data_IF_283159347866
#
_entry.id   IF_283159347866
#
_cell.length_a   1.000
_cell.length_b   1.000
_cell.length_c   1.000
_cell.angle_alpha   90.00
_cell.angle_beta   90.00
_cell.angle_gamma   90.00
#
_symmetry.space_group_name_H-M   'P 1'
#
loop_
_entity.id
_entity.type
_entity.pdbx_description
1 polymer ?
#
# COMPACT_ATOMS: atom_id res chain seq x y z
N UNK A 1 -9.24 -1.61 43.21
CA UNK A 1 -7.92 -1.64 42.91
C UNK A 1 -6.81 -2.73 41.38
N UNK A 2 -7.73 -3.49 41.20
CA UNK A 2 -6.99 -4.51 39.82
C UNK A 2 -6.31 -4.34 39.28
N UNK A 3 -6.85 -2.91 38.51
CA UNK A 3 -6.48 -2.53 36.85
C UNK A 3 -5.14 -2.21 37.12
N UNK A 4 -4.85 -1.33 38.34
CA UNK A 4 -3.10 -1.07 38.38
C UNK A 4 -2.01 -2.05 38.05
N UNK A 5 -2.47 -3.44 38.73
CA UNK A 5 -1.51 -4.20 38.97
C UNK A 5 -1.30 -5.04 37.57
N UNK A 6 -2.60 -5.44 36.95
CA UNK A 6 -2.07 -5.58 35.79
C UNK A 6 -2.08 -4.61 34.51
N UNK A 7 -1.89 -3.63 34.58
CA UNK A 7 -1.33 -2.42 33.84
C UNK A 7 0.12 -2.79 34.44
N UNK A 8 0.86 -2.72 35.15
CA UNK A 8 2.42 -2.78 35.68
C UNK A 8 2.52 -4.20 35.16
N UNK A 9 1.74 -5.14 35.32
CA UNK A 9 2.21 -6.50 34.81
C UNK A 9 2.41 -6.19 33.33
N UNK A 10 1.76 -5.71 32.50
CA UNK A 10 1.42 -5.65 30.89
C UNK A 10 2.90 -5.06 30.53
N UNK A 11 3.44 -3.34 30.82
CA UNK A 11 4.49 -2.69 30.96
C UNK A 11 5.51 -3.90 30.86
N UNK A 12 5.08 -4.54 32.24
CA UNK A 12 6.96 -5.17 32.79
C UNK A 12 7.13 -6.64 31.82
N UNK A 13 6.19 -7.09 31.76
CA UNK A 13 5.99 -8.44 30.85
C UNK A 13 6.08 -8.00 29.39
N UNK A 14 5.84 -6.77 28.76
CA UNK A 14 5.89 -5.81 27.54
C UNK A 14 7.48 -5.67 26.94
N UNK A 15 8.55 -5.10 28.55
CA UNK A 15 9.40 -4.62 28.51
C UNK A 15 9.97 -5.80 28.25
N UNK A 16 10.16 -7.13 29.16
CA UNK A 16 10.76 -8.36 29.09
C UNK A 16 10.79 -8.87 27.38
N UNK A 17 9.62 -8.79 26.71
CA UNK A 17 9.31 -9.58 25.37
C UNK A 17 10.17 -8.73 24.65
N UNK A 18 10.00 -6.95 24.84
CA UNK A 18 10.96 -5.97 23.77
C UNK A 18 12.57 -6.46 23.88
N UNK A 19 13.22 -6.81 25.32
CA UNK A 19 14.09 -7.47 25.45
C UNK A 19 14.77 -8.67 24.34
N UNK A 20 14.35 -9.46 24.91
CA UNK A 20 14.45 -10.34 24.00
C UNK A 20 14.09 -10.88 22.24
N UNK A 21 13.55 -9.60 22.04
CA UNK A 21 12.90 -9.34 19.97
C UNK A 21 14.53 -8.45 19.94
N UNK A 22 14.79 -8.03 20.36
CA UNK A 22 16.63 -6.64 20.49
C UNK A 22 17.55 -7.74 20.44
N UNK A 23 17.47 -8.68 21.53
CA UNK A 23 18.86 -9.98 21.57
C UNK A 23 18.70 -10.51 20.45
N UNK A 24 17.66 -10.83 20.28
CA UNK A 24 17.35 -12.21 18.70
C UNK A 24 17.40 -11.32 17.68
N UNK A 25 17.87 -9.69 18.02
CA UNK A 25 18.36 -9.05 16.08
C UNK A 25 16.93 -9.03 15.47
N UNK A 26 15.62 -9.74 16.11
CA UNK A 26 14.12 -9.39 15.26
C UNK A 26 13.69 -7.57 15.13
N UNK A 27 14.55 -7.15 16.11
CA UNK A 27 13.78 -5.18 16.28
C UNK A 27 15.24 -4.41 16.47
N UNK A 28 14.79 -3.64 15.77
CA UNK A 28 16.43 -2.87 16.06
C UNK A 28 16.29 -1.71 17.33
N UNK A 29 17.41 -1.29 17.94
CA UNK A 29 17.32 -0.26 19.27
C UNK A 29 16.48 1.41 18.88
N UNK A 30 16.49 1.45 17.76
CA UNK A 30 15.66 2.63 17.75
C UNK A 30 14.15 1.99 17.72
N UNK A 31 13.64 0.97 17.10
CA UNK A 31 12.62 0.43 16.92
C UNK A 31 12.02 0.06 18.88
N UNK A 32 12.84 -0.63 19.49
CA UNK A 32 12.87 -0.89 20.68
C UNK A 32 12.66 0.33 21.70
N UNK A 33 13.57 1.69 21.88
CA UNK A 33 12.93 2.73 22.09
C UNK A 33 11.68 3.32 21.75
N UNK A 34 11.37 3.49 20.81
CA UNK A 34 9.91 3.30 20.28
C UNK A 34 8.74 2.67 20.74
N UNK A 35 8.99 1.15 20.73
CA UNK A 35 7.95 0.44 21.52
C UNK A 35 8.02 0.81 23.24
N UNK A 36 8.99 1.06 23.72
CA UNK A 36 8.82 1.26 25.30
C UNK A 36 8.34 2.89 25.33
N UNK A 37 8.92 4.01 24.65
CA UNK A 37 8.18 4.90 24.40
C UNK A 37 6.69 4.83 24.53
N UNK A 38 6.49 3.99 23.59
CA UNK A 38 4.66 3.92 23.14
C UNK A 38 4.34 3.31 24.71
N UNK A 39 5.09 2.16 25.39
CA UNK A 39 4.69 1.67 26.89
C UNK A 39 4.18 2.34 28.05
N UNK A 40 5.00 3.54 27.67
CA UNK A 40 4.71 4.67 28.84
C UNK A 40 4.19 5.36 28.73
N UNK A 41 2.97 5.77 27.53
CA UNK A 41 1.91 6.39 27.73
C UNK A 41 0.42 5.19 27.87
N UNK A 42 0.62 4.12 28.32
CA UNK A 42 -0.30 3.41 28.68
C UNK A 42 -1.22 4.28 29.72
N UNK A 43 -2.29 4.20 29.72
CA UNK A 43 -3.13 4.92 30.75
C UNK A 43 -4.13 4.48 31.21
N UNK A 44 -5.36 4.98 31.94
CA UNK A 44 -6.66 4.09 32.74
C UNK A 44 -7.75 4.11 31.22
N UNK A 45 -7.92 4.85 30.28
CA UNK A 45 -8.62 4.70 29.17
C UNK A 45 -7.76 4.05 28.14
N UNK A 46 -6.87 3.57 28.21
CA UNK A 46 -6.20 3.04 26.96
C UNK A 46 -5.12 3.98 26.60
N UNK A 47 -4.46 3.45 25.51
CA UNK A 47 -3.38 4.23 24.67
C UNK A 47 -3.57 4.60 23.56
N UNK A 48 -3.62 6.08 23.61
CA UNK A 48 -3.49 6.86 22.72
C UNK A 48 -2.86 8.29 22.17
N UNK A 49 -1.23 8.01 21.86
CA UNK A 49 -0.30 8.84 21.16
C UNK A 49 -0.61 9.39 20.42
N UNK A 50 -0.65 10.37 19.66
CA UNK A 50 0.00 10.62 18.74
C UNK A 50 1.56 10.42 18.00
N UNK A 51 1.75 10.10 16.83
CA UNK A 51 2.97 9.50 16.43
C UNK A 51 3.71 11.04 16.97
N UNK A 52 3.95 12.10 17.22
CA UNK A 52 4.31 12.87 17.26
C UNK A 52 4.51 13.00 18.55
N UNK A 53 4.10 12.45 19.74
CA UNK A 53 3.90 12.54 20.77
C UNK A 53 5.00 11.54 21.36
N UNK A 54 5.29 10.58 20.83
CA UNK A 54 6.00 9.25 20.43
C UNK A 54 7.15 9.67 20.45
N UNK A 55 7.13 10.15 19.07
CA UNK A 55 8.66 10.73 18.36
C UNK A 55 9.44 11.82 19.77
N UNK A 56 8.13 12.41 20.26
CA UNK A 56 9.19 13.29 21.15
C UNK A 56 9.73 13.05 22.20
N UNK A 57 8.96 11.79 23.06
CA UNK A 57 9.28 10.69 23.71
C UNK A 57 10.49 9.99 23.66
N UNK A 58 10.85 9.08 22.60
CA UNK A 58 11.55 8.45 21.78
C UNK A 58 12.54 9.17 21.44
N UNK A 59 12.87 10.25 21.24
CA UNK A 59 13.94 11.10 20.75
C UNK A 59 14.01 10.64 19.49
N UNK A 60 13.19 10.50 18.64
CA UNK A 60 13.18 9.84 17.24
C UNK A 60 12.14 10.42 16.32
N UNK A 61 12.71 10.39 14.81
CA UNK A 61 11.87 11.07 13.84
C UNK A 61 10.46 10.55 13.48
N UNK A 62 9.37 11.16 13.62
CA UNK A 62 8.06 10.64 12.96
C UNK A 62 8.14 9.89 12.16
N UNK A 63 8.65 9.73 10.75
CA UNK A 63 9.47 8.77 9.93
C UNK A 63 9.96 7.17 10.85
N UNK A 64 10.77 7.40 11.33
CA UNK A 64 11.33 6.16 12.46
C UNK A 64 10.28 5.58 13.37
N UNK A 65 9.18 6.20 13.67
CA UNK A 65 8.23 6.17 14.78
C UNK A 65 7.04 5.54 13.60
N UNK A 66 7.03 5.74 12.84
CA UNK A 66 5.61 4.78 11.58
C UNK A 66 6.77 3.47 11.61
N UNK A 67 8.19 3.35 10.97
CA UNK A 67 8.57 2.51 10.13
C UNK A 67 9.10 1.64 11.84
N UNK A 68 9.09 1.78 13.10
CA UNK A 68 9.59 1.02 14.50
C UNK A 68 7.42 0.33 14.04
N UNK A 69 6.72 1.10 14.49
CA UNK A 69 5.36 0.46 14.48
C UNK A 69 4.81 -0.40 13.48
N UNK A 70 5.06 -0.10 12.18
CA UNK A 70 5.26 -0.97 11.57
C UNK A 70 5.60 -2.66 11.46
N UNK A 71 6.71 -2.22 11.68
CA UNK A 71 7.54 -3.50 12.34
C UNK A 71 6.97 -4.38 13.48
N UNK A 72 6.59 -3.63 14.37
CA UNK A 72 5.88 -3.99 15.77
C UNK A 72 4.77 -4.95 15.23
N UNK A 73 4.21 -4.08 13.76
CA UNK A 73 2.65 -4.66 13.60
C UNK A 73 2.77 -6.23 13.15
N UNK A 74 3.79 -6.07 12.26
CA UNK A 74 4.20 -7.71 11.52
C UNK A 74 4.70 -8.83 12.39
N UNK A 75 5.17 -8.36 13.86
CA UNK A 75 5.67 -9.35 14.35
C UNK A 75 4.28 -9.49 15.44
N UNK A 76 3.35 -8.85 14.68
CA UNK A 76 1.92 -8.81 16.07
C UNK A 76 1.57 -8.45 17.68
N UNK A 77 3.20 -7.84 18.18
CA UNK A 77 3.29 -7.18 19.08
C UNK A 77 2.49 -6.06 19.59
N UNK A 78 1.94 -5.56 18.91
CA UNK A 78 1.08 -4.23 18.96
C UNK A 78 -0.07 -4.39 17.45
N UNK A 79 -1.06 -3.86 18.31
CA UNK A 79 -2.31 -3.85 17.51
C UNK A 79 -2.83 -2.02 17.25
N UNK A 80 -3.30 -1.56 15.95
CA UNK A 80 -3.51 -0.17 15.92
C UNK A 80 -4.93 -0.51 15.38
N UNK A 81 -5.97 0.36 16.54
CA UNK A 81 -7.52 0.23 15.82
C UNK A 81 -7.10 1.72 15.12
N UNK A 82 -7.77 2.26 14.28
CA UNK A 82 -8.32 3.38 13.93
C UNK A 82 -9.99 3.59 14.40
N UNK A 83 -9.75 4.42 15.13
CA UNK A 83 -11.22 5.09 15.77
C UNK A 83 -11.80 5.93 14.30
N UNK A 84 -12.98 6.20 13.87
CA UNK A 84 -13.71 7.13 13.18
C UNK A 84 -14.82 7.86 14.23
N UNK A 85 -14.87 9.54 13.91
CA UNK A 85 -15.64 9.81 14.44
C UNK A 85 -16.46 10.55 13.76
N UNK A 86 -18.00 10.50 13.60
CA UNK A 86 -18.75 11.83 13.09
C UNK A 86 -18.38 13.15 13.70
N UNK A 87 -18.34 14.22 13.02
CA UNK A 87 -18.30 15.33 13.72
C UNK A 87 -19.30 15.84 12.90
N UNK A 88 -19.93 16.95 12.74
CA UNK A 88 -21.04 18.06 12.10
C UNK A 88 -21.14 17.26 11.10
N UNK A 89 -21.78 15.45 10.86
CA UNK A 89 -22.32 15.33 9.41
C UNK A 89 -21.15 14.24 8.93
N UNK A 90 -19.57 14.97 9.25
CA UNK A 90 -18.59 13.95 8.28
C UNK A 90 -18.23 13.09 9.24
N UNK A 91 -17.58 12.05 8.89
CA UNK A 91 -17.04 10.84 8.87
C UNK A 91 -15.65 11.27 9.27
N UNK A 92 -14.71 11.53 10.10
CA UNK A 92 -13.41 12.10 10.22
C UNK A 92 -12.36 10.94 10.93
N UNK A 93 -11.60 11.19 10.67
CA UNK A 93 -10.14 10.13 11.47
C UNK A 93 -9.98 10.68 12.94
N UNK A 94 -10.78 9.82 13.73
CA UNK A 94 -10.08 9.87 15.49
C UNK A 94 -9.05 9.38 16.01
N UNK A 95 -8.48 9.56 16.80
CA UNK A 95 -7.26 8.86 17.78
C UNK A 95 -7.19 7.94 17.63
N UNK A 96 -5.87 7.43 17.20
CA UNK A 96 -5.13 6.37 17.05
C UNK A 96 -5.26 5.38 18.38
N UNK A 97 -6.26 4.42 18.72
CA UNK A 97 -5.88 3.66 19.38
C UNK A 97 -4.94 2.35 19.82
N UNK A 98 -4.46 2.61 20.31
CA UNK A 98 -2.98 0.93 20.08
C UNK A 98 -3.27 0.06 21.62
N UNK A 99 -2.60 -0.93 21.15
CA UNK A 99 -3.11 -1.85 22.03
C UNK A 99 -1.76 -3.19 21.96
N UNK A 100 -0.99 -3.65 23.49
CA UNK A 100 -0.02 -4.28 23.58
C UNK A 100 -0.79 -5.37 23.56
N UNK A 101 0.12 -6.44 23.12
CA UNK A 101 -0.61 -7.81 22.75
C UNK A 101 1.11 -8.76 23.28
N UNK A 102 0.85 -8.91 25.02
CA UNK A 102 1.59 -9.99 25.10
C UNK A 102 1.52 -11.33 24.75
N UNK A 103 0.33 -11.97 24.90
CA UNK A 103 0.41 -13.96 24.74
C UNK A 103 0.63 -13.90 23.59
N UNK A 104 1.57 -15.04 23.09
CA UNK A 104 2.23 -15.40 22.28
C UNK A 104 1.14 -15.74 21.10
N UNK A 105 -0.40 -16.46 21.53
CA UNK A 105 -1.32 -16.70 20.55
C UNK A 105 -2.12 -15.85 19.63
N UNK A 106 -2.02 -14.39 20.74
CA UNK A 106 -2.39 -13.15 20.12
C UNK A 106 -2.20 -12.68 18.79
N UNK A 107 -0.12 -12.67 19.38
CA UNK A 107 0.64 -11.72 18.38
C UNK A 107 0.61 -12.68 17.51
N UNK A 108 0.44 -14.11 17.12
CA UNK A 108 0.22 -14.65 15.85
C UNK A 108 -0.85 -14.28 15.63
N UNK A 109 -1.79 -14.34 15.91
CA UNK A 109 -3.49 -14.02 15.13
C UNK A 109 -3.25 -12.45 14.22
N UNK A 110 -2.74 -11.38 15.37
CA UNK A 110 -2.45 -10.35 15.31
C UNK A 110 -1.14 -10.07 13.62
N UNK A 111 -0.75 -10.55 14.17
CA UNK A 111 0.38 -10.79 12.01
C UNK A 111 -0.08 -11.23 11.22
N UNK A 112 -0.38 -12.43 11.69
CA UNK A 112 -1.93 -12.76 10.27
C UNK A 112 -3.01 -11.92 9.41
N UNK A 113 -3.63 -11.27 10.81
CA UNK A 113 -4.85 -10.37 10.03
C UNK A 113 -3.87 -8.96 9.77
N UNK A 114 -2.47 -8.75 10.11
CA UNK A 114 -1.95 -7.60 9.59
C UNK A 114 -1.20 -8.13 7.79
N UNK A 115 -0.67 -9.08 8.20
CA UNK A 115 -0.87 -9.88 6.86
C UNK A 115 -1.02 -9.76 5.79
N UNK A 116 -2.64 -10.61 6.09
CA UNK A 116 -3.69 -10.50 4.79
C UNK A 116 -3.81 -9.27 4.72
N UNK A 117 -4.28 -8.23 5.70
CA UNK A 117 -4.14 -7.11 4.60
C UNK A 117 -3.41 -6.46 3.79
N UNK A 118 -2.35 -6.59 3.91
CA UNK A 118 -1.15 -5.85 3.51
C UNK A 118 -1.07 -6.54 1.97
N UNK A 119 -1.67 -8.10 2.03
CA UNK A 119 -1.93 -8.85 0.77
C UNK A 119 -3.06 -7.95 -0.08
N UNK A 120 -4.32 -7.78 0.79
CA UNK A 120 -5.02 -7.57 0.32
C UNK A 120 -5.26 -5.96 -0.31
N UNK A 121 -4.43 -5.00 0.42
CA UNK A 121 -4.53 -3.64 -0.20
C UNK A 121 -3.17 -3.61 -1.61
N UNK A 122 -2.17 -4.81 -1.37
CA UNK A 122 -1.52 -4.82 -2.62
C UNK A 122 -1.82 -5.38 -3.88
N UNK A 123 -2.99 -6.47 -3.68
CA UNK A 123 -3.69 -6.71 -4.76
C UNK A 123 -4.80 -6.04 -5.50
N UNK A 124 -5.11 -5.04 -4.29
CA UNK A 124 -6.22 -4.08 -4.75
C UNK A 124 -5.54 -2.72 -5.57
N UNK A 125 -4.42 -2.60 -4.71
CA UNK A 125 -3.76 -1.70 -5.45
C UNK A 125 -3.09 -2.29 -7.36
N UNK A 126 -2.78 -3.44 -7.06
CA UNK A 126 -2.43 -4.33 -8.47
C UNK A 126 -4.16 -3.78 -9.43
N UNK A 127 -4.67 -4.06 -8.70
CA UNK A 127 -6.36 -4.28 -9.83
C UNK A 127 -6.39 -2.97 -10.36
N UNK A 128 -5.97 -2.04 -9.57
CA UNK A 128 -6.46 -0.32 -9.80
C UNK A 128 -5.64 -0.01 -11.03
N UNK A 129 -3.85 -0.14 -10.76
CA UNK A 129 -3.19 0.32 -11.65
C UNK A 129 -3.33 -0.34 -13.41
N UNK A 130 -3.91 -1.53 -13.01
CA UNK A 130 -4.80 -2.77 -14.30
C UNK A 130 -5.80 -1.79 -14.94
N UNK A 131 -6.61 -1.49 -14.30
CA UNK A 131 -7.69 -0.85 -14.91
C UNK A 131 -7.82 0.84 -15.21
N UNK A 132 -6.61 1.53 -14.47
CA UNK A 132 -6.49 2.64 -15.03
C UNK A 132 -5.03 3.10 -16.70
N UNK A 133 -4.73 1.69 -16.36
CA UNK A 133 -4.06 1.55 -17.50
C UNK A 133 -4.74 1.62 -18.78
N UNK A 134 -5.58 0.24 -18.92
CA UNK A 134 -6.93 0.37 -19.64
C UNK A 134 -7.38 1.50 -20.39
N UNK A 135 -7.89 2.71 -18.63
CA UNK A 135 -8.82 3.75 -19.05
C UNK A 135 -7.77 4.73 -19.84
N UNK A 136 -6.09 4.39 -19.75
CA UNK A 136 -5.88 5.57 -20.37
C UNK A 136 -5.08 5.52 -22.05
N UNK A 137 -5.27 3.76 -22.54
CA UNK A 137 -5.20 3.27 -24.03
C UNK A 137 -6.65 3.86 -24.66
N UNK A 138 -7.67 4.15 -24.17
CA UNK A 138 -8.67 4.51 -24.66
C UNK A 138 -9.05 5.68 -25.17
N UNK A 139 -7.92 6.52 -25.38
CA UNK A 139 -7.75 7.62 -26.22
C UNK A 139 -7.75 6.89 -27.30
N UNK A 140 -8.43 6.64 -28.46
CA UNK A 140 -7.93 6.16 -29.64
C UNK A 140 -7.67 7.18 -31.04
N UNK A 141 -6.77 7.96 -31.29
CA UNK A 141 -6.35 7.77 -32.23
C UNK A 141 -5.89 6.24 -33.01
N UNK A 142 -7.02 5.91 -33.35
CA UNK A 142 -7.59 4.20 -34.29
C UNK A 142 -7.26 5.06 -35.51
N UNK A 143 -5.95 4.89 -36.14
CA UNK A 143 -5.67 5.49 -37.41
C UNK A 143 -6.32 3.63 -37.90
N UNK A 144 -7.78 3.84 -38.30
CA UNK A 144 -8.52 2.72 -38.73
C UNK A 144 -7.67 2.43 -40.28
N UNK A 145 -6.42 1.98 -40.46
CA UNK A 145 -5.93 1.92 -41.76
C UNK A 145 -5.20 0.34 -41.89
N UNK A 146 -5.41 0.07 -41.09
CA UNK A 146 -4.86 -1.82 -40.98
C UNK A 146 -5.39 -2.68 -42.11
N UNK A 147 -6.70 -2.11 -42.17
CA UNK A 147 -8.01 -2.70 -43.01
C UNK A 147 -8.21 -1.85 -44.46
N UNK A 148 -7.63 -1.10 -44.79
CA UNK A 148 -7.84 -0.03 -46.01
C UNK A 148 -6.39 -0.05 -46.56
N UNK A 149 -5.86 -1.30 -46.58
CA UNK A 149 -4.61 -1.56 -47.85
C UNK A 149 -5.54 -2.06 -48.86
N UNK A 150 -5.63 -0.87 -50.13
CA UNK A 150 -6.09 -1.76 -51.42
C UNK A 150 -5.32 -2.52 -51.77
N UNK A 151 -5.50 -4.02 -52.07
CA UNK A 151 -4.72 -4.92 -52.56
C UNK A 151 -4.10 -4.29 -53.84
N UNK A 152 -2.82 -4.02 -53.51
CA UNK A 152 -1.96 -4.31 -54.89
C UNK A 152 -1.60 -5.06 -55.23
N UNK A 153 -2.09 -5.26 -56.49
CA UNK A 153 -2.11 -5.91 -57.38
C UNK A 153 -0.87 -6.78 -57.95
N UNK A 154 -0.37 -7.71 -58.47
CA UNK A 154 0.79 -8.49 -58.59
C UNK A 154 2.38 -7.20 -58.86
N UNK A 155 2.09 -6.64 -59.43
CA UNK A 155 3.12 -5.39 -59.57
C UNK A 155 3.22 -4.53 -58.88
N UNK A 156 2.56 -4.07 -58.20
CA UNK A 156 2.77 -3.55 -56.33
C UNK A 156 2.38 -1.87 -56.80
N UNK A 157 1.46 -1.82 -57.93
CA UNK A 157 0.91 -0.30 -58.20
C UNK A 157 -0.74 -0.17 -57.66
N UNK A 158 -0.83 1.35 -57.06
CA UNK A 158 -2.16 1.13 -56.63
C UNK A 158 -3.53 0.82 -57.95
N UNK A 159 -4.67 0.32 -57.79
CA UNK A 159 -5.84 0.17 -58.83
C UNK A 159 -5.90 1.38 -59.73
N UNK A 160 -5.99 2.17 -58.87
CA UNK A 160 -5.70 4.03 -60.03
C UNK A 160 -4.62 3.92 -61.02
N UNK A 161 -3.47 3.89 -60.17
CA UNK A 161 -2.14 4.30 -61.16
C UNK A 161 -2.01 2.98 -62.33
N UNK A 162 -3.07 1.66 -61.79
CA UNK A 162 -2.67 0.52 -62.63
C UNK A 162 -3.37 1.37 -64.63
N UNK A 163 -4.81 1.46 -63.97
CA UNK A 163 -5.86 2.33 -64.88
C UNK A 163 -4.97 3.38 -65.69
N UNK A 164 -4.87 3.75 -65.09
CA UNK A 164 -3.53 5.41 -65.65
C UNK A 164 -2.51 4.52 -66.54
N UNK A 165 -1.76 3.50 -66.11
CA UNK A 165 -0.60 2.52 -67.13
C UNK A 165 -1.02 2.25 -68.23
N UNK A 166 -2.65 1.34 -68.02
CA UNK A 166 -3.00 0.85 -68.98
C UNK A 166 -3.69 2.25 -70.32
N UNK A 167 -4.01 3.25 -70.07
CA UNK A 167 -4.51 4.55 -70.69
C UNK A 167 -3.04 5.04 -71.24
N UNK A 168 -1.97 5.01 -70.75
CA UNK A 168 -0.87 5.63 -71.18
C UNK A 168 0.12 4.40 -72.34
N UNK A 169 -0.34 3.29 -72.46
CA UNK A 169 0.25 2.36 -73.25
C UNK A 169 -0.76 2.16 -74.54
N UNK A 170 -2.39 2.44 -74.40
CA UNK A 170 -3.10 2.44 -75.30
C UNK A 170 -3.08 3.32 -76.31
N UNK A 171 -2.16 4.52 -75.76
CA UNK A 171 -1.81 5.66 -77.01
C UNK A 171 -0.64 5.70 -77.67
N UNK A 172 0.15 4.28 -77.71
CA UNK A 172 1.53 4.36 -78.47
C UNK A 172 1.10 3.47 -79.72
N UNK A 173 0.05 3.53 -80.71
CA UNK A 173 -0.39 2.93 -81.63
C UNK A 173 -1.58 3.54 -82.55
N UNK A 174 -1.42 4.63 -83.29
CA UNK A 174 -1.98 4.98 -84.05
C UNK A 174 -0.95 6.08 -85.21
N UNK A 175 -0.18 5.74 -85.91
CA UNK A 175 0.20 6.18 -86.94
C UNK A 175 0.79 4.91 -88.02
#
# INVERSE_FOLDING_TARGET
MPRLFERLLVVTSFASTLWTLTQSRQITGKTHLVLQALASFQGYRGLFPSHESIASRSGCSVRTVIRALEAAYRLGIVTRTRQRQRVSGRVCNGVNRYRLIIKPLEQARAAAVHYTQQLREALSRRKQAFLSKCQNDSEPHIQSNFFNTEPLSGAGMSHNDLIRWCESIGYRGST
#
